data_IF_811343641977
#
_entry.id   IF_811343641977
#
_cell.length_a   1.000
_cell.length_b   1.000
_cell.length_c   1.000
_cell.angle_alpha   90.00
_cell.angle_beta   90.00
_cell.angle_gamma   90.00
#
_symmetry.space_group_name_H-M   'P 1'
#
loop_
_entity.id
_entity.type
_entity.pdbx_description
1 polymer ?
#
# COMPACT_ATOMS: atom_id res chain seq x y z
N UNK A 1 -27.56 -6.78 -2.33
CA UNK A 1 -26.08 -6.90 -2.24
C UNK A 1 -25.19 -6.18 -1.77
N UNK A 2 -24.53 -6.93 -0.40
CA UNK A 2 -23.50 -5.64 0.44
C UNK A 2 -22.38 -5.40 -0.93
N UNK A 3 -22.01 -4.28 -1.44
CA UNK A 3 -20.81 -4.17 -2.20
C UNK A 3 -19.73 -3.98 -0.83
N UNK A 4 -19.01 -5.01 -0.92
CA UNK A 4 -18.17 -5.04 0.09
C UNK A 4 -16.99 -3.52 -0.65
N UNK A 5 -16.20 -2.79 0.20
CA UNK A 5 -15.53 -1.51 -0.39
C UNK A 5 -14.57 -2.38 -1.24
N UNK A 6 -13.81 -1.87 -2.38
CA UNK A 6 -12.81 -2.62 -3.31
C UNK A 6 -11.86 -2.60 -1.74
N UNK A 7 -10.42 -3.69 -2.69
CA UNK A 7 -9.02 -3.17 -1.80
C UNK A 7 -8.49 -2.39 -2.00
N UNK A 8 -7.90 -1.60 -1.16
CA UNK A 8 -7.14 -0.44 -1.00
C UNK A 8 -5.68 -1.18 -1.92
N UNK A 9 -5.24 -2.10 -1.75
CA UNK A 9 -4.17 -2.46 -3.13
C UNK A 9 -4.59 -3.96 -3.29
N UNK A 10 -4.16 -4.58 -4.82
CA UNK A 10 -4.48 -6.20 -5.33
C UNK A 10 -3.23 -6.63 -6.00
N UNK A 11 -3.24 -7.62 -5.58
CA UNK A 11 -1.78 -8.34 -6.63
C UNK A 11 -2.40 -9.66 -7.22
N UNK A 12 -1.77 -9.51 -8.29
CA UNK A 12 -1.98 -10.51 -9.32
C UNK A 12 -0.62 -11.30 -9.92
N UNK A 13 -0.84 -13.18 -9.60
CA UNK A 13 -0.29 -13.49 -10.35
C UNK A 13 -0.69 -14.31 -11.90
N UNK A 14 -0.09 -13.94 -13.03
CA UNK A 14 -1.09 -14.77 -14.34
C UNK A 14 0.00 -14.98 -14.42
N UNK A 15 -0.17 -16.60 -15.23
CA UNK A 15 0.93 -17.66 -15.32
C UNK A 15 0.56 -18.15 -17.05
N UNK A 16 1.55 -18.10 -17.28
CA UNK A 16 1.68 -18.55 -19.15
C UNK A 16 2.66 -19.63 -19.11
N UNK A 17 1.72 -20.80 -20.28
CA UNK A 17 1.84 -21.70 -20.47
C UNK A 17 3.86 -22.50 -20.85
N UNK A 18 4.38 -21.39 -20.66
CA UNK A 18 5.73 -21.43 -20.49
C UNK A 18 6.09 -21.39 -19.29
N UNK A 19 5.85 -21.33 -18.43
CA UNK A 19 6.19 -21.52 -17.09
C UNK A 19 6.92 -19.83 -16.56
N UNK A 20 6.69 -19.09 -17.41
CA UNK A 20 6.73 -17.40 -17.15
C UNK A 20 5.39 -16.81 -16.11
N UNK A 21 5.45 -16.01 -15.63
CA UNK A 21 4.81 -15.12 -15.04
C UNK A 21 4.91 -13.83 -14.66
N UNK A 22 3.70 -13.03 -15.04
CA UNK A 22 3.43 -11.40 -14.05
C UNK A 22 3.11 -11.58 -13.63
N UNK A 23 3.60 -10.46 -12.78
CA UNK A 23 2.90 -9.76 -11.11
C UNK A 23 2.17 -8.53 -11.60
N UNK A 24 1.27 -8.39 -11.55
CA UNK A 24 0.11 -7.16 -11.37
C UNK A 24 -0.21 -6.60 -10.26
N UNK A 25 0.20 -5.54 -10.04
CA UNK A 25 -0.36 -4.56 -8.74
C UNK A 25 -1.08 -3.48 -9.19
N UNK A 26 -2.29 -3.32 -8.67
CA UNK A 26 -3.13 -2.08 -8.57
C UNK A 26 -3.43 -1.36 -6.94
N UNK A 27 -2.90 -0.37 -6.79
CA UNK A 27 -3.23 0.17 -5.21
C UNK A 27 -3.75 1.77 -5.20
N UNK A 28 -4.25 2.28 -4.87
CA UNK A 28 -4.94 3.54 -4.43
C UNK A 28 -4.03 4.76 -4.14
N UNK A 29 -3.93 5.82 -4.63
CA UNK A 29 -2.49 5.84 -4.65
C UNK A 29 -2.72 7.21 -3.51
N UNK A 30 -3.50 6.82 -2.42
CA UNK A 30 -3.53 7.85 -1.19
C UNK A 30 -2.73 6.89 -0.28
N UNK A 31 -2.77 5.43 -0.31
CA UNK A 31 -2.08 4.38 0.71
C UNK A 31 -0.66 4.81 0.24
N UNK A 32 0.04 4.81 -0.58
CA UNK A 32 1.57 4.92 -0.95
C UNK A 32 1.67 6.13 -2.20
N UNK A 33 2.82 6.65 -2.73
CA UNK A 33 3.62 7.00 -4.14
C UNK A 33 4.51 5.77 -4.95
N UNK A 34 4.80 5.93 -5.51
CA UNK A 34 5.62 5.09 -6.24
C UNK A 34 6.89 4.59 -5.47
N UNK A 35 7.71 5.51 -4.69
CA UNK A 35 9.05 4.63 -4.16
C UNK A 35 8.43 4.06 -3.01
N UNK A 36 7.44 3.98 -2.34
CA UNK A 36 6.50 2.71 -1.41
C UNK A 36 6.15 1.75 -1.78
N UNK A 37 5.69 1.98 -3.02
CA UNK A 37 5.31 0.92 -3.52
C UNK A 37 6.72 0.11 -4.53
N UNK A 38 7.42 0.65 -4.87
CA UNK A 38 8.93 -0.04 -5.01
C UNK A 38 9.55 -0.67 -4.08
N UNK A 39 9.16 -0.14 -2.93
CA UNK A 39 9.76 -0.83 -1.29
C UNK A 39 8.97 -1.89 -1.06
N UNK A 40 8.09 -2.07 -1.46
CA UNK A 40 7.12 -3.31 -1.03
C UNK A 40 7.07 -4.27 -1.91
N UNK A 41 7.59 -4.09 -3.01
CA UNK A 41 7.38 -4.85 -3.99
C UNK A 41 8.69 -5.63 -3.63
N UNK A 42 10.04 -4.55 -3.54
CA UNK A 42 11.44 -5.21 -2.92
C UNK A 42 10.75 -6.24 -1.69
N UNK A 43 10.46 -5.77 -0.76
CA UNK A 43 10.59 -6.70 0.16
C UNK A 43 9.67 -7.60 0.07
N UNK A 44 8.53 -7.88 -0.63
CA UNK A 44 8.01 -9.40 -1.22
C UNK A 44 8.50 -10.12 -2.01
N UNK A 45 9.63 -9.40 -2.85
CA UNK A 45 10.58 -10.18 -3.76
C UNK A 45 11.70 -10.42 -2.60
N UNK A 46 11.87 -10.50 -1.61
CA UNK A 46 13.29 -10.64 -0.41
C UNK A 46 12.75 -11.75 0.67
N UNK A 47 11.19 -11.66 0.77
CA UNK A 47 10.75 -12.96 1.03
C UNK A 47 10.59 -14.17 0.53
N UNK A 48 9.95 -13.97 -0.90
CA UNK A 48 9.88 -15.04 -1.60
C UNK A 48 11.27 -15.90 -2.12
N UNK A 49 12.57 -14.67 -1.72
CA UNK A 49 13.52 -15.69 -2.19
C UNK A 49 14.09 -16.04 -0.77
N UNK A 50 13.52 -16.14 0.34
CA UNK A 50 13.59 -16.60 1.60
C UNK A 50 14.36 -15.95 2.95
N UNK A 51 14.42 -14.76 2.49
CA UNK A 51 15.19 -13.57 3.24
C UNK A 51 14.68 -13.44 4.59
N UNK A 52 15.13 -13.70 5.59
CA UNK A 52 14.56 -13.38 7.30
C UNK A 52 13.76 -12.53 7.63
N UNK A 53 13.65 -11.19 6.59
CA UNK A 53 13.17 -10.09 6.75
C UNK A 53 13.26 -9.31 5.18
N UNK A 54 12.36 -7.81 5.59
CA UNK A 54 12.62 -7.01 4.33
C UNK A 54 14.33 -6.10 4.58
N UNK A 55 14.51 -5.57 3.72
CA UNK A 55 15.62 -5.07 3.79
C UNK A 55 15.24 -2.99 4.48
N UNK A 56 14.38 -2.96 3.82
CA UNK A 56 13.69 -1.24 4.40
C UNK A 56 13.25 -1.97 5.37
N UNK A 57 13.66 -1.36 7.09
CA UNK A 57 13.11 -0.85 7.98
C UNK A 57 11.67 -0.29 8.34
N UNK A 58 10.95 -0.88 8.76
CA UNK A 58 9.38 -0.45 9.40
C UNK A 58 9.61 1.14 10.19
N UNK A 59 9.56 2.25 9.14
CA UNK A 59 9.77 3.59 10.03
C UNK A 59 8.99 3.82 11.44
N UNK A 60 7.40 3.03 11.32
CA UNK A 60 6.29 2.97 12.09
C UNK A 60 5.30 1.89 11.49
N UNK A 61 5.16 1.43 12.81
CA UNK A 61 4.36 0.25 12.76
C UNK A 61 3.04 -0.04 14.58
N UNK A 62 2.40 1.26 14.18
CA UNK A 62 1.17 1.45 15.46
C UNK A 62 -0.21 2.11 14.78
N UNK A 63 -0.92 1.60 15.79
CA UNK A 63 -2.07 1.75 15.65
C UNK A 63 -2.66 3.24 15.52
N UNK A 64 -1.84 3.87 16.01
CA UNK A 64 -2.33 5.60 16.73
C UNK A 64 -1.98 6.28 15.04
N UNK A 65 -3.14 6.90 14.21
CA UNK A 65 -2.88 8.14 12.93
C UNK A 65 -1.93 8.85 14.78
N UNK A 66 -0.83 10.02 13.79
CA UNK A 66 -0.87 10.67 14.35
C UNK A 66 -1.73 11.75 14.37
N UNK A 67 -2.24 12.27 15.86
CA UNK A 67 -3.50 13.05 15.67
C UNK A 67 -2.62 14.11 14.92
N UNK A 68 -3.66 14.40 13.70
CA UNK A 68 -3.57 15.62 12.48
C UNK A 68 -3.30 16.76 13.24
N UNK A 69 -1.61 17.47 12.95
CA UNK A 69 -0.94 18.40 13.70
C UNK A 69 -2.44 19.71 13.48
N UNK A 70 -2.93 20.30 14.75
CA UNK A 70 -4.10 21.18 15.23
C UNK A 70 -4.49 21.88 13.79
N UNK A 71 -3.71 22.50 12.49
CA UNK A 71 -3.21 23.04 11.57
C UNK A 71 -4.22 22.68 10.60
N UNK A 72 -4.37 21.01 10.51
CA UNK A 72 -4.48 19.87 9.33
C UNK A 72 -6.25 19.98 9.66
N UNK A 73 -6.58 19.78 10.97
CA UNK A 73 -7.96 19.61 11.23
C UNK A 73 -8.88 21.26 10.60
N UNK A 74 -8.38 22.25 11.38
CA UNK A 74 -9.38 23.31 10.50
C UNK A 74 -9.05 23.72 9.33
N UNK A 75 -8.07 23.29 8.47
CA UNK A 75 -8.73 23.55 7.03
C UNK A 75 -9.29 22.50 6.25
N UNK A 76 -9.79 21.49 6.61
CA UNK A 76 -10.62 20.31 6.35
C UNK A 76 -12.15 20.82 6.38
N UNK A 77 -12.27 21.19 7.30
CA UNK A 77 -13.79 21.96 7.53
C UNK A 77 -14.66 22.39 6.61
N UNK A 78 -13.28 23.67 6.51
CA UNK A 78 -14.08 25.10 5.25
C UNK A 78 -14.26 24.21 3.94
N UNK A 79 -13.85 22.95 3.64
CA UNK A 79 -14.07 22.71 2.20
C UNK A 79 -15.68 21.14 1.95
N UNK A 80 -15.87 21.00 3.51
CA UNK A 80 -16.99 20.20 3.39
C UNK A 80 -18.04 20.39 3.40
N UNK A 81 -18.08 22.02 4.13
CA UNK A 81 -19.29 23.23 4.14
C UNK A 81 -19.73 23.88 2.71
N UNK A 82 -19.53 23.01 1.79
CA UNK A 82 -20.59 24.22 0.49
C UNK A 82 -20.75 22.58 0.07
#
# INVERSE_FOLDING_TARGET
MYMKDPPLMLMRVMEFACSRFIVGVTWNHVITNGAGMAQFLQAISELARGHPSPSVHLVRWDYYLPELLPMIISKTQAMVSC
#
